data_IF_427679420520
#
_entry.id   IF_427679420520
#
_cell.length_a   1.000
_cell.length_b   1.000
_cell.length_c   1.000
_cell.angle_alpha   90.00
_cell.angle_beta   90.00
_cell.angle_gamma   90.00
#
_symmetry.space_group_name_H-M   'P 1'
#
loop_
_entity.id
_entity.type
_entity.pdbx_description
1 polymer ?
#
# COMPACT_ATOMS: atom_id res chain seq x y z
N UNK A 1 35.69 8.41 -60.45
CA UNK A 1 34.61 8.64 -60.82
C UNK A 1 33.72 7.26 -62.05
N UNK A 2 33.74 6.09 -61.20
CA UNK A 2 32.96 5.16 -61.88
C UNK A 2 31.75 4.51 -61.32
N UNK A 3 30.35 4.42 -61.68
CA UNK A 3 29.38 3.81 -61.36
C UNK A 3 29.05 2.87 -61.28
N UNK A 4 28.72 1.94 -60.85
CA UNK A 4 28.02 0.31 -61.00
C UNK A 4 27.39 -0.01 -60.31
N UNK A 5 25.47 0.43 -60.32
CA UNK A 5 24.64 -0.29 -60.38
C UNK A 5 24.38 -1.68 -60.25
N UNK A 6 24.07 -2.41 -59.43
CA UNK A 6 23.74 -3.40 -59.15
C UNK A 6 22.13 -3.90 -58.44
N UNK A 7 21.19 -4.00 -59.01
CA UNK A 7 20.34 -4.68 -59.18
C UNK A 7 20.62 -5.83 -58.94
N UNK A 8 19.82 -6.81 -57.44
CA UNK A 8 18.37 -7.70 -57.95
C UNK A 8 17.92 -8.50 -56.41
N UNK A 9 17.01 -8.63 -56.53
CA UNK A 9 16.24 -9.61 -55.34
C UNK A 9 15.48 -9.22 -54.75
N UNK A 10 14.82 -8.46 -54.07
CA UNK A 10 13.79 -8.77 -53.50
C UNK A 10 12.93 -10.46 -53.13
N UNK A 11 13.12 -10.89 -51.68
CA UNK A 11 12.29 -12.28 -51.71
C UNK A 11 11.73 -11.75 -50.39
N UNK A 12 10.28 -11.30 -50.35
CA UNK A 12 9.73 -11.32 -49.28
C UNK A 12 8.67 -12.71 -48.99
N UNK A 13 9.11 -13.35 -48.00
CA UNK A 13 8.71 -14.16 -47.62
C UNK A 13 7.54 -14.40 -46.39
N UNK A 14 6.47 -13.64 -46.86
CA UNK A 14 5.56 -13.95 -45.90
C UNK A 14 4.69 -14.85 -45.24
N UNK A 15 4.75 -15.58 -44.38
CA UNK A 15 4.42 -16.79 -43.33
C UNK A 15 3.22 -16.13 -42.91
N UNK A 16 2.07 -16.33 -43.61
CA UNK A 16 0.92 -16.02 -42.88
C UNK A 16 0.67 -17.31 -42.16
N UNK A 17 0.69 -17.20 -40.43
CA UNK A 17 0.27 -18.26 -39.46
C UNK A 17 -1.20 -17.52 -39.51
N UNK A 18 -1.91 -17.99 -39.87
CA UNK A 18 -3.93 -17.45 -39.26
C UNK A 18 -4.12 -18.89 -38.08
N UNK A 19 -3.19 -18.00 -36.71
CA UNK A 19 -4.09 -18.34 -35.12
C UNK A 19 -5.03 -17.83 -35.09
N UNK A 20 -6.43 -18.68 -35.25
CA UNK A 20 -7.54 -18.76 -34.98
C UNK A 20 -7.44 -18.93 -33.14
N UNK A 21 -7.33 -18.25 -32.36
CA UNK A 21 -7.85 -18.69 -30.88
C UNK A 21 -8.17 -17.22 -30.15
N UNK A 22 -9.14 -17.30 -29.41
CA UNK A 22 -10.33 -15.85 -29.21
C UNK A 22 -9.16 -15.14 -27.97
N UNK A 23 -9.87 -14.04 -28.55
CA UNK A 23 -9.33 -12.69 -27.65
C UNK A 23 -10.68 -13.31 -26.53
N UNK A 24 -10.62 -13.70 -25.78
CA UNK A 24 -11.73 -13.75 -24.30
C UNK A 24 -11.33 -12.22 -23.79
N UNK A 25 -11.28 -11.00 -24.03
CA UNK A 25 -11.40 -9.72 -23.68
C UNK A 25 -12.53 -9.93 -22.01
N UNK A 26 -12.21 -10.90 -21.21
CA UNK A 26 -12.43 -10.86 -20.58
C UNK A 26 -13.34 -9.18 -20.16
N UNK A 27 -14.05 -8.70 -19.55
CA UNK A 27 -14.76 -7.71 -18.71
C UNK A 27 -14.85 -7.81 -17.27
N UNK A 28 -13.63 -8.20 -16.93
CA UNK A 28 -14.12 -8.52 -15.52
C UNK A 28 -14.77 -7.60 -15.44
N UNK A 29 -15.98 -8.02 -14.34
CA UNK A 29 -16.41 -6.97 -13.91
C UNK A 29 -16.23 -6.87 -12.63
N UNK A 30 -15.30 -5.66 -12.14
CA UNK A 30 -14.92 -5.47 -10.77
C UNK A 30 -16.33 -5.15 -10.17
N UNK A 31 -16.29 -6.12 -8.89
CA UNK A 31 -17.78 -5.75 -8.02
C UNK A 31 -16.58 -4.64 -7.34
N UNK A 32 -17.89 -3.69 -7.27
CA UNK A 32 -17.55 -2.81 -6.45
C UNK A 32 -16.40 -2.96 -5.47
N UNK A 33 -15.70 -2.05 -4.90
CA UNK A 33 -14.92 -2.57 -3.85
C UNK A 33 -15.52 -2.84 -2.08
N UNK A 34 -15.03 -3.51 -1.59
CA UNK A 34 -16.46 -3.96 -0.32
C UNK A 34 -15.62 -3.32 0.45
N UNK A 35 -15.10 -2.10 0.37
CA UNK A 35 -14.45 -1.15 1.56
C UNK A 35 -14.83 0.54 0.64
N UNK A 36 -16.62 0.54 0.80
CA UNK A 36 -16.56 1.94 -0.03
C UNK A 36 -16.18 3.78 0.28
N UNK A 37 -15.37 3.51 1.40
CA UNK A 37 -15.24 4.94 1.88
C UNK A 37 -13.96 5.08 2.20
N UNK A 38 -13.44 6.12 1.11
CA UNK A 38 -12.39 6.74 1.33
C UNK A 38 -11.90 7.19 2.46
N UNK A 39 -11.15 6.90 3.72
CA UNK A 39 -11.39 7.49 4.88
C UNK A 39 -10.14 8.59 4.69
N UNK A 40 -10.53 9.56 4.61
CA UNK A 40 -9.50 10.55 5.41
C UNK A 40 -9.20 10.47 6.70
N UNK A 41 -7.82 9.37 6.65
CA UNK A 41 -7.48 9.47 8.50
C UNK A 41 -7.24 10.53 9.33
N UNK A 42 -8.12 11.45 9.12
CA UNK A 42 -8.28 12.48 9.63
C UNK A 42 -8.39 12.55 11.27
N UNK A 43 -7.78 13.29 11.71
CA UNK A 43 -7.66 13.18 13.42
C UNK A 43 -9.75 13.46 13.52
N UNK A 44 -10.66 13.91 12.80
CA UNK A 44 -11.90 13.47 13.28
C UNK A 44 -12.59 12.68 12.43
N UNK A 45 -11.72 11.25 12.72
CA UNK A 45 -12.39 10.00 12.48
C UNK A 45 -13.67 9.41 13.36
N UNK A 46 -14.68 10.43 13.74
CA UNK A 46 -16.12 9.57 14.32
C UNK A 46 -15.53 8.83 15.72
N UNK A 47 -16.77 7.56 15.85
CA UNK A 47 -16.75 7.16 16.50
C UNK A 47 -15.38 6.28 16.79
N UNK A 48 -14.43 6.03 16.05
CA UNK A 48 -12.84 5.45 16.08
C UNK A 48 -12.51 4.72 17.40
N UNK A 49 -13.27 4.70 18.48
CA UNK A 49 -13.00 4.38 19.73
C UNK A 49 -12.81 2.93 19.94
N UNK A 50 -12.90 2.18 18.79
CA UNK A 50 -12.88 0.87 18.75
C UNK A 50 -11.69 0.02 18.54
N UNK A 51 -10.38 1.45 17.69
CA UNK A 51 -9.19 0.92 17.04
C UNK A 51 -8.54 1.32 18.21
N UNK A 52 -9.10 2.28 19.20
CA UNK A 52 -8.01 3.00 20.48
C UNK A 52 -7.11 1.82 21.29
N UNK A 53 -6.27 1.82 21.10
CA UNK A 53 -5.10 1.08 22.36
C UNK A 53 -5.68 1.62 23.39
N UNK A 54 -6.53 1.69 24.22
CA UNK A 54 -6.66 2.30 25.10
C UNK A 54 -5.90 1.71 26.46
N UNK A 55 -5.72 0.00 26.66
CA UNK A 55 -4.59 -0.18 27.27
C UNK A 55 -3.21 0.05 27.56
N UNK A 56 -3.04 1.43 26.52
CA UNK A 56 -1.99 1.68 26.40
C UNK A 56 -1.70 3.54 26.86
N UNK A 57 -3.39 3.71 27.18
CA UNK A 57 -3.47 5.28 27.91
C UNK A 57 -2.34 5.51 29.15
N UNK A 58 -1.85 6.73 29.52
CA UNK A 58 -0.52 7.25 30.21
C UNK A 58 0.85 6.39 29.68
N UNK A 59 0.87 5.58 28.96
CA UNK A 59 2.18 4.98 28.01
C UNK A 59 2.40 4.75 26.66
N UNK A 60 1.92 6.51 25.87
CA UNK A 60 1.94 6.58 24.61
C UNK A 60 2.79 6.43 24.31
N UNK A 61 4.11 7.18 24.64
CA UNK A 61 5.76 7.36 24.58
C UNK A 61 6.18 5.73 24.63
N UNK A 62 5.78 4.91 25.56
CA UNK A 62 5.96 3.26 25.49
C UNK A 62 5.56 2.96 23.84
N UNK A 63 4.18 3.03 23.80
CA UNK A 63 3.63 2.20 22.53
C UNK A 63 4.75 2.76 21.20
N UNK A 64 4.70 4.16 21.78
CA UNK A 64 5.48 4.94 19.98
C UNK A 64 6.76 4.51 19.91
N UNK A 65 7.50 3.90 21.16
CA UNK A 65 9.29 3.34 21.02
C UNK A 65 9.04 1.90 20.45
N UNK A 66 7.86 1.16 20.93
CA UNK A 66 7.75 0.06 20.32
C UNK A 66 6.81 -0.42 18.94
N UNK A 67 6.18 0.86 18.72
CA UNK A 67 6.29 0.98 17.34
C UNK A 67 7.18 1.22 16.20
N UNK A 68 8.34 2.07 16.58
CA UNK A 68 9.70 2.54 16.17
C UNK A 68 10.74 1.36 16.29
N UNK A 69 10.33 0.60 16.88
CA UNK A 69 11.38 -0.78 17.38
C UNK A 69 10.92 -1.85 16.13
N UNK A 70 9.52 -1.91 16.28
CA UNK A 70 8.85 -3.06 15.46
C UNK A 70 9.48 -2.88 14.16
N UNK A 71 8.99 -1.36 12.90
CA UNK A 71 8.64 -0.76 12.19
C UNK A 71 10.35 -1.41 11.27
N UNK A 72 11.27 -0.54 12.49
CA UNK A 72 12.45 -0.99 11.76
C UNK A 72 13.37 -1.94 12.28
N UNK A 73 13.01 -2.55 13.08
CA UNK A 73 13.79 -4.00 12.99
C UNK A 73 13.43 -4.83 11.68
N UNK A 74 11.30 -4.69 11.38
CA UNK A 74 11.29 -5.54 10.05
C UNK A 74 12.55 -4.92 9.07
N UNK A 75 11.89 -3.34 8.91
CA UNK A 75 12.79 -3.48 7.62
C UNK A 75 14.17 -3.78 7.51
N UNK A 76 14.50 -3.92 8.39
CA UNK A 76 15.95 -4.22 8.29
C UNK A 76 16.57 -5.91 7.92
N UNK A 77 15.38 -6.64 8.60
CA UNK A 77 15.46 -8.34 8.78
C UNK A 77 14.51 -8.85 7.42
N UNK A 78 13.62 -7.87 6.65
CA UNK A 78 12.84 -8.74 5.82
C UNK A 78 13.58 -8.24 4.30
N UNK A 79 13.32 -9.55 3.88
CA UNK A 79 14.38 -10.02 2.44
C UNK A 79 13.24 -9.76 1.61
N UNK A 80 13.37 -8.50 0.68
CA UNK A 80 12.47 -8.01 -0.38
C UNK A 80 12.82 -8.74 -1.64
N UNK A 81 11.83 -10.00 -1.98
CA UNK A 81 11.98 -11.01 -2.94
C UNK A 81 10.92 -10.16 -4.12
N UNK A 82 11.76 -9.42 -5.51
CA UNK A 82 11.39 -8.67 -6.62
C UNK A 82 10.16 -10.21 -6.99
N UNK A 83 8.85 -9.54 -7.32
CA UNK A 83 7.71 -9.85 -7.74
C UNK A 83 7.35 -11.22 -6.86
N UNK A 84 7.62 -11.21 -5.61
CA UNK A 84 6.87 -12.48 -4.41
C UNK A 84 6.29 -10.99 -3.75
N UNK A 85 7.07 -10.48 -2.73
CA UNK A 85 6.49 -9.67 -1.59
C UNK A 85 6.51 -8.15 -2.03
N UNK A 86 5.43 -7.85 -1.97
CA UNK A 86 5.68 -5.74 -2.04
C UNK A 86 4.77 -5.20 -0.57
N UNK A 87 4.59 -3.89 -0.77
CA UNK A 87 4.36 -2.76 0.40
C UNK A 87 3.27 -3.55 1.58
N UNK A 88 1.98 -4.35 -0.11
CA UNK A 88 0.81 -4.54 1.05
C UNK A 88 0.85 -6.00 1.94
N UNK A 89 1.96 -6.51 1.19
CA UNK A 89 2.45 -8.13 2.06
C UNK A 89 3.19 -7.43 3.39
N UNK A 90 3.85 -6.55 3.27
CA UNK A 90 5.35 -5.83 4.43
C UNK A 90 3.75 -5.34 5.67
N UNK A 91 3.04 -4.70 4.93
CA UNK A 91 2.06 -4.02 5.86
C UNK A 91 1.34 -5.35 6.58
N UNK A 92 1.16 -6.19 6.16
CA UNK A 92 0.20 -7.22 6.79
C UNK A 92 1.02 -8.26 7.23
N UNK A 93 1.99 -7.99 7.37
CA UNK A 93 3.07 -8.93 8.93
C UNK A 93 3.10 -8.17 9.28
N UNK A 94 3.50 -6.77 9.35
CA UNK A 94 3.97 -5.83 10.60
C UNK A 94 2.13 -5.79 11.20
N UNK A 95 1.42 -5.89 10.49
CA UNK A 95 -0.30 -5.83 11.38
C UNK A 95 -0.40 -7.46 12.02
N UNK A 96 -0.08 -8.20 11.34
CA UNK A 96 -0.22 -9.61 12.07
C UNK A 96 0.69 -9.34 13.84
N UNK A 97 1.86 -9.01 13.22
CA UNK A 97 3.47 -8.81 14.18
C UNK A 97 2.59 -7.57 15.15
N UNK A 98 1.73 -6.85 15.05
CA UNK A 98 1.10 -5.91 16.46
C UNK A 98 -0.16 -6.53 16.83
N UNK A 99 -0.40 -7.32 16.13
CA UNK A 99 -1.77 -7.98 16.33
C UNK A 99 -2.00 -9.26 17.82
N UNK A 100 -0.39 -9.65 17.09
CA UNK A 100 0.48 -10.40 18.23
C UNK A 100 0.42 -10.08 20.13
N UNK A 101 0.77 -8.72 19.70
CA UNK A 101 1.31 -7.78 21.22
C UNK A 101 -0.15 -7.32 21.35
N UNK A 102 -1.07 -7.57 20.88
CA UNK A 102 -2.35 -7.10 21.24
C UNK A 102 -2.53 -5.50 21.05
N UNK A 103 -2.08 -4.98 19.94
CA UNK A 103 -2.16 -3.43 19.32
C UNK A 103 -3.10 -3.64 18.11
N UNK A 104 -4.14 -2.95 18.50
CA UNK A 104 -4.81 -2.39 17.23
C UNK A 104 -4.27 -1.83 16.00
N UNK A 105 -4.43 -2.05 15.25
CA UNK A 105 -3.80 -1.29 14.32
C UNK A 105 -5.07 -1.33 12.72
N UNK A 106 -4.41 -0.49 11.87
CA UNK A 106 -5.37 -0.25 10.84
C UNK A 106 -4.78 -0.50 9.35
N UNK A 107 -4.60 -1.29 8.55
CA UNK A 107 -3.94 -1.34 7.33
C UNK A 107 -4.30 0.02 6.48
N UNK A 108 -3.70 0.56 5.77
CA UNK A 108 -4.25 1.88 4.49
C UNK A 108 -4.03 2.00 3.49
N UNK A 109 -4.07 2.21 2.12
CA UNK A 109 -3.75 1.71 0.93
C UNK A 109 -4.04 3.14 0.15
N UNK A 110 -3.05 3.65 -0.38
CA UNK A 110 -3.08 5.08 -1.03
C UNK A 110 -2.21 5.67 -1.68
N UNK A 111 -2.04 6.88 -2.51
CA UNK A 111 -0.99 6.99 -3.21
C UNK A 111 0.06 8.03 -2.34
N UNK A 112 1.29 8.04 -2.01
CA UNK A 112 2.20 9.04 -1.80
C UNK A 112 2.65 9.86 -2.79
N UNK A 113 2.28 10.32 -3.57
CA UNK A 113 2.42 10.80 -4.93
C UNK A 113 1.53 12.30 -4.94
N UNK A 114 0.03 11.78 -4.43
CA UNK A 114 -0.75 12.64 -4.57
C UNK A 114 -2.20 12.76 -3.26
N UNK A 115 -3.27 13.52 -3.45
CA UNK A 115 -3.98 13.49 -2.67
C UNK A 115 -5.55 12.95 -3.46
N UNK A 116 -6.50 12.60 -3.39
CA UNK A 116 -8.37 12.28 -3.49
C UNK A 116 -7.80 11.15 -4.28
N UNK A 117 -7.00 10.16 -4.49
CA UNK A 117 -7.03 9.25 -5.13
C UNK A 117 -7.98 8.48 -5.23
N UNK A 118 -8.44 7.94 -6.52
CA UNK A 118 -9.43 6.82 -7.00
C UNK A 118 -8.31 5.26 -6.48
N UNK A 119 -9.01 4.17 -6.16
CA UNK A 119 -8.95 2.90 -6.20
C UNK A 119 -7.97 2.67 -7.16
N UNK A 120 -8.01 2.64 -8.29
CA UNK A 120 -7.26 2.89 -8.98
C UNK A 120 -5.13 3.34 -9.60
N UNK A 121 -5.34 4.18 -8.48
CA UNK A 121 -4.48 5.10 -8.28
C UNK A 121 -3.23 4.90 -7.08
N UNK A 122 -4.15 4.11 -6.65
CA UNK A 122 -3.33 3.67 -4.80
C UNK A 122 -2.02 2.83 -5.48
N UNK A 123 -0.74 3.42 -4.53
CA UNK A 123 0.55 2.72 -4.82
C UNK A 123 1.40 2.58 -3.61
N UNK A 124 0.97 2.66 -2.66
CA UNK A 124 1.63 2.50 -1.46
C UNK A 124 0.36 1.99 -0.45
N UNK A 125 1.07 0.81 0.17
CA UNK A 125 0.69 0.28 1.85
C UNK A 125 1.36 0.36 3.19
N UNK A 126 0.17 0.91 4.07
CA UNK A 126 1.16 1.60 5.19
C UNK A 126 0.21 0.78 6.66
N UNK A 127 0.46 1.22 7.87
CA UNK A 127 -0.61 0.90 9.10
C UNK A 127 -0.63 2.08 9.76
N UNK A 128 -1.89 2.23 10.29
CA UNK A 128 -2.07 3.45 11.39
C UNK A 128 -2.17 2.84 12.98
N UNK A 129 -1.81 2.99 13.49
CA UNK A 129 -1.94 2.77 15.13
C UNK A 129 -2.38 4.54 15.55
N UNK A 130 -3.82 4.15 16.51
CA UNK A 130 -3.90 5.23 17.37
C UNK A 130 -3.81 5.10 18.93
N UNK A 131 -3.24 5.13 19.58
CA UNK A 131 -3.18 5.71 20.71
C UNK A 131 -4.18 5.81 21.70
N UNK A 132 -4.17 5.08 23.22
CA UNK A 132 -5.13 5.38 23.87
C UNK A 132 -5.64 6.98 24.57
N UNK A 133 -5.11 8.07 23.91
CA UNK A 133 -4.61 9.20 24.47
C UNK A 133 -5.01 10.50 22.94
N UNK A 134 -5.73 9.93 21.83
CA UNK A 134 -6.24 10.63 20.80
C UNK A 134 -5.10 10.86 19.66
N UNK A 135 -4.10 10.12 19.58
CA UNK A 135 -3.13 10.97 18.57
C UNK A 135 -2.77 9.36 18.34
N UNK A 136 -2.38 9.42 16.84
CA UNK A 136 -2.30 8.24 15.96
C UNK A 136 -0.17 8.53 15.29
N UNK A 137 -0.10 7.23 15.00
CA UNK A 137 1.21 6.93 14.28
C UNK A 137 0.74 6.29 12.79
N UNK A 138 1.82 6.79 12.19
CA UNK A 138 1.37 6.07 10.70
C UNK A 138 2.80 4.94 10.47
N UNK A 139 2.76 4.25 10.33
CA UNK A 139 3.88 3.20 9.87
C UNK A 139 3.98 2.80 8.25
N UNK A 140 5.03 3.14 8.58
CA UNK A 140 5.55 2.85 6.82
C UNK A 140 7.01 1.33 6.77
N UNK A 141 6.07 -0.03 6.30
CA UNK A 141 7.13 -1.26 6.35
C UNK A 141 8.13 -1.29 5.50
N UNK A 142 8.03 -0.30 4.50
CA UNK A 142 9.04 -0.25 3.28
C UNK A 142 9.92 0.42 3.37
N UNK A 143 9.81 1.18 4.38
CA UNK A 143 11.26 1.95 4.73
C UNK A 143 11.62 1.97 6.39
N UNK A 144 10.50 1.10 6.81
CA UNK A 144 11.21 1.37 8.27
C UNK A 144 10.67 2.78 9.06
N UNK A 145 9.97 3.56 8.76
CA UNK A 145 9.46 4.83 9.09
C UNK A 145 8.42 4.83 10.24
N UNK A 146 8.17 5.50 11.25
CA UNK A 146 6.93 5.91 11.90
C UNK A 146 6.74 7.50 12.06
N UNK A 147 5.61 7.85 11.90
CA UNK A 147 5.39 9.45 11.50
C UNK A 147 4.27 9.67 12.25
N UNK A 148 4.01 10.58 13.12
CA UNK A 148 3.50 11.85 13.76
C UNK A 148 2.55 12.47 12.97
N UNK A 149 1.47 13.18 13.05
CA UNK A 149 0.73 14.36 12.44
C UNK A 149 1.66 15.45 12.70
N UNK A 150 2.57 15.47 14.14
CA UNK A 150 3.02 16.75 13.92
C UNK A 150 4.48 16.54 13.18
N UNK A 151 4.87 15.70 12.67
CA UNK A 151 5.78 15.69 11.83
C UNK A 151 5.74 16.02 10.96
N UNK A 152 4.30 16.45 10.07
CA UNK A 152 3.83 16.63 8.83
C UNK A 152 4.06 18.58 8.72
N UNK A 153 4.14 19.46 9.70
CA UNK A 153 4.48 20.58 10.11
C UNK A 153 5.90 20.81 9.52
N UNK A 154 6.99 19.80 9.77
CA UNK A 154 7.98 20.23 9.10
C UNK A 154 8.33 19.32 8.00
N UNK A 155 7.87 18.27 7.38
CA UNK A 155 7.83 17.46 6.84
C UNK A 155 6.43 17.02 6.10
N UNK A 156 6.08 18.37 4.85
CA UNK A 156 4.59 18.33 4.56
C UNK A 156 4.16 17.65 3.30
N UNK A 157 5.45 17.00 3.22
CA UNK A 157 4.83 15.24 2.28
C UNK A 157 4.34 14.39 3.17
N UNK A 158 4.62 14.16 4.42
CA UNK A 158 4.02 13.20 5.48
C UNK A 158 2.37 12.73 5.20
N UNK A 159 1.68 14.22 4.83
CA UNK A 159 0.58 13.80 4.90
C UNK A 159 -0.60 13.24 4.09
N UNK A 160 0.46 12.42 3.09
CA UNK A 160 -0.25 11.46 2.51
C UNK A 160 -0.56 10.28 3.36
N UNK A 161 0.21 9.97 4.23
CA UNK A 161 0.60 8.79 4.90
C UNK A 161 -0.99 9.10 6.04
N UNK A 162 -1.55 9.65 5.94
CA UNK A 162 -3.08 10.25 6.53
C UNK A 162 -4.39 10.17 5.70
N UNK A 163 -4.32 9.81 4.49
CA UNK A 163 -5.30 9.82 3.42
C UNK A 163 -5.19 8.57 2.72
N UNK A 164 -6.26 7.80 2.79
CA UNK A 164 -6.10 6.36 2.15
C UNK A 164 -7.77 5.76 2.01
N UNK A 165 -7.83 4.14 1.51
CA UNK A 165 -8.91 3.16 2.38
C UNK A 165 -8.27 2.32 2.88
N UNK A 166 -8.82 2.42 4.22
CA UNK A 166 -8.69 1.63 5.21
C UNK A 166 -9.23 0.39 5.33
N UNK A 167 -8.61 -0.82 5.65
CA UNK A 167 -8.92 -2.14 5.98
C UNK A 167 -8.37 -2.21 7.82
N UNK A 168 -9.16 -3.13 8.25
CA UNK A 168 -9.41 -3.64 10.02
C UNK A 168 -8.51 -4.57 9.79
N UNK A 169 -8.75 -5.58 8.43
CA UNK A 169 -7.64 -6.83 8.78
C UNK A 169 -7.56 -6.94 7.08
N UNK A 170 -6.10 -7.70 6.75
CA UNK A 170 -5.64 -8.41 5.44
C UNK A 170 -7.12 -9.32 4.35
N UNK A 171 -8.06 -9.81 5.13
CA UNK A 171 -9.18 -10.29 4.81
C UNK A 171 -9.51 -9.60 3.64
N UNK A 172 -10.11 -8.25 3.92
CA UNK A 172 -10.90 -6.98 3.65
C UNK A 172 -10.20 -6.68 2.56
N UNK A 173 -8.68 -6.41 2.58
CA UNK A 173 -7.58 -5.57 1.50
C UNK A 173 -7.36 -6.65 0.59
N UNK A 174 -7.33 -7.98 1.21
CA UNK A 174 -7.40 -9.24 -0.51
C UNK A 174 -8.63 -9.27 -1.33
N UNK A 175 -9.66 -8.71 -0.89
CA UNK A 175 -10.92 -8.70 -1.25
C UNK A 175 -11.22 -7.81 -2.62
N UNK A 176 -10.59 -6.75 -2.23
CA UNK A 176 -10.61 -5.55 -3.18
C UNK A 176 -9.21 -5.36 -4.08
N UNK A 177 -7.80 -6.05 -3.46
CA UNK A 177 -6.95 -5.77 -3.90
C UNK A 177 -6.07 -7.26 -4.12
N UNK A 178 -6.53 -7.47 -5.52
CA UNK A 178 -5.84 -8.88 -5.80
C UNK A 178 -4.43 -9.51 -6.23
N UNK A 179 -3.97 -7.82 -6.65
CA UNK A 179 -2.58 -7.56 -6.84
C UNK A 179 -1.84 -7.30 -5.76
N UNK A 180 -0.09 -7.76 -6.10
CA UNK A 180 0.75 -7.31 -5.53
C UNK A 180 1.35 -6.22 -6.08
N UNK A 181 1.75 -5.27 -5.19
CA UNK A 181 1.89 -3.83 -5.62
C UNK A 181 2.99 -2.94 -4.21
#
# INVERSE_FOLDING_TARGET
MTIRIVFSFLALVTLLLAGCGGTETGLYHQLPPVSQTNHIVSADLGDAGEYWNLQWRGRAAELHHSLLALTWEYSQTHEYVFGESDCNDMAIDIWNDLASRGITSLIVVGNLEMSHESFAECNHAWLIVYNGEGAAAALDPSCGGVYCWEDTQEYPYLKQYWEGIVYQNPTDLWNDFQERW
#
